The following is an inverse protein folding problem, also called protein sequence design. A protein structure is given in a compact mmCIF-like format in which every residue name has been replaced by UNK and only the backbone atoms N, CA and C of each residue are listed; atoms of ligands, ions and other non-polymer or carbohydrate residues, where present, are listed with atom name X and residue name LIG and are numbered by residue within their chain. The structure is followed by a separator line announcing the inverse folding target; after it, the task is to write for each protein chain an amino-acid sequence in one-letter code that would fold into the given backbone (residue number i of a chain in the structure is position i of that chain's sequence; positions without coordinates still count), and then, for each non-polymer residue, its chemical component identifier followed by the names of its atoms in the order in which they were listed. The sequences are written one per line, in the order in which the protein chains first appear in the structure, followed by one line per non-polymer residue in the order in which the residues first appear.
data_IF_678383717496
#
_entry.id   IF_678383717496
#
_cell.length_a   1.000
_cell.length_b   1.000
_cell.length_c   1.000
_cell.angle_alpha   90.00
_cell.angle_beta   90.00
_cell.angle_gamma   90.00
#
_symmetry.space_group_name_H-M   'P 1'
#
loop_
_entity.id
_entity.type
_entity.pdbx_description
1 polymer ?
#
# COMPACT_ATOMS: atom_id res chain seq x y z
N UNK A 1 13.99 -4.52 -56.26
CA UNK A 1 14.40 -6.04 -56.88
C UNK A 1 14.93 -6.57 -55.11
N UNK A 2 14.00 -8.22 -54.92
CA UNK A 2 13.68 -9.09 -55.49
C UNK A 2 14.63 -10.00 -55.20
N UNK A 3 15.11 -10.58 -55.22
CA UNK A 3 14.60 -11.68 -53.82
C UNK A 3 15.61 -12.66 -53.42
N UNK A 4 15.05 -13.21 -52.06
CA UNK A 4 14.89 -14.93 -52.05
C UNK A 4 16.38 -15.34 -52.87
N UNK A 5 16.68 -16.18 -51.70
CA UNK A 5 16.42 -17.96 -51.86
C UNK A 5 16.89 -18.20 -50.57
N UNK A 6 16.46 -19.07 -49.46
CA UNK A 6 17.37 -20.27 -48.96
C UNK A 6 16.94 -19.84 -47.34
N UNK A 7 16.10 -20.74 -46.72
CA UNK A 7 15.88 -21.46 -46.35
C UNK A 7 16.96 -22.69 -45.28
N UNK A 8 16.20 -22.78 -44.28
CA UNK A 8 15.40 -24.15 -43.89
C UNK A 8 15.42 -24.13 -42.12
N UNK A 9 14.31 -24.02 -41.35
CA UNK A 9 13.99 -24.66 -40.32
C UNK A 9 15.23 -24.94 -39.34
N UNK A 10 14.95 -24.78 -37.88
CA UNK A 10 13.76 -25.28 -36.77
C UNK A 10 14.61 -24.70 -35.18
N UNK A 11 14.06 -24.23 -34.41
CA UNK A 11 13.74 -24.08 -32.80
C UNK A 11 13.88 -23.31 -32.21
N UNK A 12 12.63 -23.12 -32.23
CA UNK A 12 11.71 -22.84 -30.79
C UNK A 12 12.03 -21.00 -30.37
N UNK A 13 11.24 -20.03 -30.62
CA UNK A 13 10.35 -19.56 -29.56
C UNK A 13 10.89 -19.30 -28.11
N UNK A 14 10.94 -18.65 -27.34
CA UNK A 14 10.20 -18.02 -26.12
C UNK A 14 11.26 -17.64 -25.39
N UNK A 15 10.75 -16.31 -25.23
CA UNK A 15 11.03 -14.83 -23.78
C UNK A 15 12.22 -14.67 -23.09
N UNK A 16 12.73 -13.36 -23.26
CA UNK A 16 13.80 -12.57 -22.40
C UNK A 16 12.82 -12.03 -21.47
N UNK A 17 12.96 -12.31 -20.39
CA UNK A 17 12.82 -11.78 -19.04
C UNK A 17 13.62 -10.61 -18.48
N UNK A 18 13.28 -9.62 -18.20
CA UNK A 18 13.74 -8.45 -17.84
C UNK A 18 12.19 -8.20 -16.56
N UNK A 19 12.98 -7.05 -15.67
CA UNK A 19 11.96 -7.34 -14.36
C UNK A 19 11.72 -6.23 -14.39
N UNK A 20 10.12 -6.10 -13.49
CA UNK A 20 9.71 -4.54 -12.96
C UNK A 20 8.49 -5.17 -12.10
N UNK A 21 8.79 -4.29 -10.95
CA UNK A 21 8.52 -4.66 -9.61
C UNK A 21 6.62 -4.34 -9.61
N UNK A 22 5.98 -5.09 -8.60
CA UNK A 22 4.97 -4.67 -8.30
C UNK A 22 3.75 -4.53 -8.35
N UNK A 23 2.63 -5.58 -7.69
CA UNK A 23 1.36 -5.63 -7.02
C UNK A 23 0.30 -6.87 -7.88
N UNK A 24 0.67 -7.70 -7.38
CA UNK A 24 -0.46 -8.66 -7.43
C UNK A 24 -1.25 -8.75 -6.45
N UNK A 25 -2.15 -7.81 -6.06
CA UNK A 25 -3.31 -8.37 -5.22
C UNK A 25 -4.48 -9.27 -5.53
N UNK A 26 -4.20 -10.72 -5.45
CA UNK A 26 -5.19 -11.18 -6.39
C UNK A 26 -6.23 -11.58 -4.58
N UNK A 27 -7.34 -11.43 -4.86
CA UNK A 27 -8.68 -11.06 -3.89
C UNK A 27 -8.86 -12.81 -4.22
N UNK A 28 -8.64 -13.55 -3.53
CA UNK A 28 -9.31 -15.04 -3.09
C UNK A 28 -10.71 -14.92 -2.83
N UNK A 29 -11.33 -16.07 -3.34
CA UNK A 29 -12.74 -16.41 -2.99
C UNK A 29 -13.19 -16.62 -2.22
N UNK A 30 -14.50 -16.31 -1.06
CA UNK A 30 -14.70 -16.70 -0.12
C UNK A 30 -15.50 -17.98 0.20
N UNK A 31 -14.92 -18.85 0.42
CA UNK A 31 -15.26 -20.63 0.70
C UNK A 31 -16.10 -20.54 1.84
N UNK A 32 -17.11 -21.12 1.88
CA UNK A 32 -18.40 -21.06 2.85
C UNK A 32 -17.28 -22.17 3.93
N UNK A 33 -17.41 -21.52 5.14
CA UNK A 33 -16.60 -22.50 6.30
C UNK A 33 -17.10 -23.84 6.52
N UNK A 34 -16.94 -25.03 6.14
CA UNK A 34 -17.10 -26.26 6.52
C UNK A 34 -16.55 -26.07 8.31
N UNK A 35 -17.53 -26.52 9.16
CA UNK A 35 -16.89 -26.32 10.38
C UNK A 35 -15.72 -27.83 10.64
N UNK A 36 -14.51 -27.24 11.43
CA UNK A 36 -13.30 -28.09 11.39
C UNK A 36 -13.59 -28.98 12.15
N UNK A 37 -13.53 -30.51 11.93
CA UNK A 37 -13.35 -31.64 12.77
C UNK A 37 -12.25 -31.93 13.46
N UNK A 38 -12.28 -31.88 14.68
CA UNK A 38 -10.75 -32.23 15.80
C UNK A 38 -10.58 -34.00 15.37
N UNK A 39 -9.45 -34.36 15.46
CA UNK A 39 -8.74 -35.57 14.96
C UNK A 39 -8.30 -35.75 16.46
N UNK A 40 -7.07 -34.90 16.49
CA UNK A 40 -6.23 -35.26 17.57
C UNK A 40 -5.62 -34.33 18.69
N UNK A 41 -5.33 -34.13 19.36
CA UNK A 41 -4.20 -33.60 20.37
C UNK A 41 -3.14 -33.57 20.81
N UNK A 42 -2.61 -33.46 20.30
CA UNK A 42 -0.70 -33.35 21.24
C UNK A 42 -0.60 -32.72 21.95
N UNK A 43 0.07 -32.86 23.55
CA UNK A 43 0.72 -32.20 24.30
C UNK A 43 2.04 -32.38 24.48
N UNK A 44 2.90 -31.20 24.32
CA UNK A 44 4.15 -30.95 24.30
C UNK A 44 4.28 -29.92 25.66
N UNK A 45 5.70 -30.47 26.25
CA UNK A 45 6.11 -30.29 27.81
C UNK A 45 6.75 -28.83 26.98
N UNK A 46 7.60 -28.03 28.42
CA UNK A 46 8.34 -27.01 28.04
C UNK A 46 9.59 -26.72 27.16
N UNK A 47 9.78 -27.99 26.83
CA UNK A 47 11.30 -28.31 25.54
C UNK A 47 10.75 -28.52 24.16
N UNK A 48 9.26 -28.43 23.98
CA UNK A 48 9.19 -29.01 22.59
C UNK A 48 8.72 -30.40 22.75
N UNK A 49 9.10 -31.62 23.34
CA UNK A 49 9.05 -32.82 23.30
C UNK A 49 7.53 -33.23 23.77
N UNK A 50 7.25 -34.61 23.11
CA UNK A 50 5.71 -35.03 23.25
C UNK A 50 5.50 -35.55 24.83
N UNK A 51 4.40 -34.85 25.41
CA UNK A 51 3.72 -35.11 26.72
C UNK A 51 3.22 -36.04 27.03
N UNK A 52 1.92 -36.25 25.71
CA UNK A 52 0.79 -36.90 25.77
C UNK A 52 0.29 -36.73 24.13
N UNK A 53 -0.69 -37.59 24.24
CA UNK A 53 -1.77 -37.50 22.75
C UNK A 53 -2.91 -38.18 23.30
N UNK A 54 -3.90 -37.28 22.61
CA UNK A 54 -5.24 -37.29 22.64
C UNK A 54 -6.11 -37.58 21.09
N UNK A 55 -6.30 -39.02 20.83
CA UNK A 55 -6.97 -39.40 20.00
C UNK A 55 -8.47 -39.31 20.12
N UNK A 56 -9.07 -38.32 19.61
CA UNK A 56 -10.63 -38.31 19.14
C UNK A 56 -11.06 -39.13 17.63
N UNK A 57 -10.11 -39.69 16.79
CA UNK A 57 -10.60 -40.18 15.72
C UNK A 57 -9.48 -41.25 15.72
N UNK A 58 -9.93 -42.25 15.20
CA UNK A 58 -8.81 -43.43 15.98
C UNK A 58 -7.91 -43.93 14.06
N UNK A 59 -9.12 -43.54 13.09
CA UNK A 59 -9.13 -43.64 11.93
C UNK A 59 -8.24 -42.52 10.60
N UNK A 60 -7.57 -41.36 11.65
CA UNK A 60 -7.01 -40.16 11.10
C UNK A 60 -5.83 -41.14 10.48
N UNK A 61 -5.46 -41.06 9.76
CA UNK A 61 -3.95 -41.23 8.79
C UNK A 61 -2.51 -40.86 9.01
N UNK A 62 -2.86 -39.44 9.85
CA UNK A 62 -1.69 -38.28 10.08
C UNK A 62 -1.47 -38.45 11.80
N UNK A 63 0.13 -38.95 11.87
CA UNK A 63 0.41 -38.75 13.00
C UNK A 63 1.60 -37.77 13.55
N UNK A 64 1.77 -37.77 14.71
CA UNK A 64 2.70 -36.73 15.24
C UNK A 64 4.27 -36.62 14.77
N UNK A 65 4.57 -37.77 13.69
CA UNK A 65 5.87 -38.12 12.98
C UNK A 65 5.57 -36.90 11.66
N UNK A 66 4.42 -36.58 11.27
CA UNK A 66 4.12 -35.84 10.13
C UNK A 66 3.82 -34.47 10.34
N UNK A 67 3.65 -33.99 11.41
CA UNK A 67 3.40 -32.51 11.95
C UNK A 67 4.71 -32.29 12.80
N UNK A 68 6.11 -33.29 12.78
CA UNK A 68 7.36 -32.77 12.87
C UNK A 68 8.12 -32.66 11.69
N UNK A 69 7.56 -33.02 10.55
CA UNK A 69 7.91 -32.88 9.17
C UNK A 69 7.51 -31.48 8.63
N UNK A 70 5.93 -30.96 8.60
CA UNK A 70 6.31 -29.75 8.66
C UNK A 70 6.46 -28.84 9.50
N UNK A 71 6.65 -28.69 10.52
CA UNK A 71 7.13 -27.68 11.81
C UNK A 71 8.20 -27.09 11.51
N UNK A 72 7.57 -25.77 10.94
CA UNK A 72 9.44 -25.09 10.52
C UNK A 72 9.82 -24.96 11.28
N UNK A 73 11.31 -24.26 11.48
CA UNK A 73 12.69 -24.77 12.28
C UNK A 73 12.63 -23.71 13.33
N UNK A 74 11.86 -22.41 12.77
CA UNK A 74 11.75 -21.23 14.00
C UNK A 74 10.23 -21.60 14.97
N UNK A 75 10.03 -23.34 14.68
CA UNK A 75 8.91 -23.56 16.14
C UNK A 75 7.47 -23.29 15.08
N UNK A 76 6.44 -22.99 16.45
CA UNK A 76 4.89 -22.63 15.56
C UNK A 76 4.59 -21.73 17.00
N UNK A 77 4.01 -20.88 16.41
CA UNK A 77 3.50 -19.78 17.02
C UNK A 77 2.25 -19.92 17.75
N UNK A 78 2.13 -19.37 18.49
CA UNK A 78 0.45 -19.51 19.24
C UNK A 78 -0.39 -19.25 18.05
N UNK A 79 -1.72 -20.04 18.32
CA UNK A 79 -2.57 -19.74 17.47
C UNK A 79 -2.07 -20.02 15.55
N UNK A 80 -0.90 -19.96 15.64
CA UNK A 80 -0.66 -20.63 14.01
C UNK A 80 -1.01 -21.82 13.46
N UNK A 81 -1.07 -22.17 12.40
CA UNK A 81 -1.75 -23.33 11.71
C UNK A 81 -0.92 -23.52 10.91
N UNK A 82 -0.28 -25.04 10.66
CA UNK A 82 0.05 -25.56 9.59
C UNK A 82 -0.61 -26.78 8.88
N UNK A 83 -0.58 -26.68 7.58
CA UNK A 83 -1.52 -27.57 6.66
C UNK A 83 -0.42 -28.52 6.48
N UNK A 84 -1.40 -29.46 6.49
CA UNK A 84 -1.20 -31.01 5.40
C UNK A 84 -2.01 -31.77 4.94
N UNK A 85 -1.89 -31.18 3.58
CA UNK A 85 -3.19 -31.53 2.61
C UNK A 85 -4.71 -31.31 3.23
N UNK A 86 -5.50 -31.90 3.82
CA UNK A 86 -6.57 -31.37 4.03
C UNK A 86 -6.60 -31.10 5.18
N UNK A 87 -5.59 -31.76 5.84
CA UNK A 87 -5.77 -31.33 7.37
C UNK A 87 -4.73 -30.30 8.28
N UNK A 88 -5.12 -29.42 8.90
CA UNK A 88 -4.43 -28.45 9.68
C UNK A 88 -4.28 -29.01 11.36
N UNK A 89 -2.83 -28.20 11.40
CA UNK A 89 -2.06 -28.33 13.11
C UNK A 89 -2.32 -27.26 13.83
N UNK A 90 -3.19 -26.91 14.92
CA UNK A 90 -3.18 -25.45 14.84
C UNK A 90 -2.16 -25.35 16.66
N UNK A 91 -1.23 -24.59 16.95
CA UNK A 91 -0.41 -25.08 18.40
C UNK A 91 -1.49 -24.11 18.78
N UNK A 92 -1.83 -24.28 20.03
CA UNK A 92 -2.16 -23.04 21.75
C UNK A 92 -0.90 -23.40 22.29
N UNK A 93 -0.35 -22.42 22.70
CA UNK A 93 0.68 -21.76 24.05
C UNK A 93 -0.20 -21.28 25.58
N UNK A 94 -0.16 -22.79 26.23
CA UNK A 94 -0.86 -22.56 27.53
C UNK A 94 -0.05 -22.47 28.08
N UNK A 95 0.67 -21.44 28.99
CA UNK A 95 1.64 -21.43 29.90
C UNK A 95 3.16 -22.62 29.95
N UNK A 96 2.96 -23.92 30.52
CA UNK A 96 4.13 -24.71 30.31
C UNK A 96 3.94 -25.66 29.26
N UNK A 97 2.80 -25.47 28.50
CA UNK A 97 2.82 -26.55 27.87
C UNK A 97 1.80 -25.64 26.28
N UNK A 98 2.34 -26.89 25.24
CA UNK A 98 2.02 -26.24 23.94
C UNK A 98 0.99 -27.93 23.67
N UNK A 99 -0.24 -27.00 23.11
CA UNK A 99 -1.22 -28.02 23.03
C UNK A 99 -1.19 -28.00 20.86
N UNK A 100 -1.39 -28.91 20.38
CA UNK A 100 -1.19 -29.11 18.98
C UNK A 100 -2.76 -29.96 18.73
N UNK A 101 -3.51 -29.15 17.85
CA UNK A 101 -4.35 -29.63 17.52
C UNK A 101 -4.57 -29.87 16.58
N UNK A 102 -4.95 -31.24 16.59
CA UNK A 102 -4.92 -31.52 14.42
C UNK A 102 -6.65 -31.97 14.36
N UNK A 103 -7.17 -30.90 13.06
CA UNK A 103 -8.09 -30.84 12.64
C UNK A 103 -8.26 -31.55 10.90
N UNK A 104 -9.51 -31.77 10.86
CA UNK A 104 -9.67 -31.48 9.08
C UNK A 104 -10.57 -30.39 8.88
N UNK A 105 -10.00 -29.57 8.00
CA UNK A 105 -10.63 -28.72 7.70
C UNK A 105 -9.93 -27.30 8.87
N UNK A 106 -10.00 -26.00 8.22
CA UNK A 106 -9.57 -25.01 8.89
C UNK A 106 -10.51 -24.32 10.05
N UNK A 107 -9.85 -24.12 11.33
CA UNK A 107 -10.71 -23.64 12.56
C UNK A 107 -10.91 -22.17 12.17
N UNK A 108 -12.50 -21.84 12.44
CA UNK A 108 -12.86 -20.85 12.44
C UNK A 108 -12.19 -19.66 13.64
N UNK A 109 -12.50 -18.62 13.65
CA UNK A 109 -11.74 -17.35 14.48
C UNK A 109 -12.56 -17.78 16.23
N UNK A 110 -14.12 -17.78 16.07
CA UNK A 110 -14.34 -18.10 16.98
C UNK A 110 -14.51 -19.52 17.79
N UNK A 111 -13.99 -21.05 17.10
CA UNK A 111 -13.24 -21.98 17.85
C UNK A 111 -12.06 -22.25 18.11
N UNK A 112 -11.26 -21.26 17.45
CA UNK A 112 -9.85 -20.63 17.92
C UNK A 112 -10.21 -20.16 19.37
N UNK A 113 -10.84 -19.20 19.41
CA UNK A 113 -10.99 -18.51 21.39
C UNK A 113 -11.81 -19.59 21.74
N UNK A 114 -12.27 -20.32 21.81
CA UNK A 114 -13.29 -21.15 22.51
C UNK A 114 -12.43 -22.50 22.81
N UNK A 115 -11.62 -22.83 22.22
CA UNK A 115 -10.55 -23.92 22.34
C UNK A 115 -9.45 -23.07 23.24
N UNK A 116 -8.71 -22.05 22.95
CA UNK A 116 -7.56 -21.32 23.87
C UNK A 116 -8.10 -20.88 25.27
N UNK A 117 -9.54 -21.01 25.50
CA UNK A 117 -9.87 -20.70 26.38
C UNK A 117 -10.13 -21.90 27.56
N UNK A 118 -10.91 -23.21 26.66
CA UNK A 118 -11.06 -24.14 27.34
C UNK A 118 -9.57 -25.02 27.86
N UNK A 119 -8.47 -24.70 27.02
CA UNK A 119 -7.16 -25.69 26.79
C UNK A 119 -6.41 -24.39 28.54
N UNK A 120 -6.54 -23.07 28.25
CA UNK A 120 -6.31 -22.82 29.68
C UNK A 120 -7.05 -22.95 30.92
N UNK A 121 -8.39 -23.41 30.91
CA UNK A 121 -9.08 -24.00 31.88
C UNK A 121 -8.51 -25.34 31.84
N UNK A 122 -8.25 -26.12 31.34
CA UNK A 122 -7.38 -27.47 31.79
C UNK A 122 -6.07 -27.23 32.08
N UNK A 123 -5.28 -26.09 31.75
CA UNK A 123 -3.76 -26.06 32.41
C UNK A 123 -3.83 -25.94 33.99
N UNK A 124 -5.21 -25.32 34.45
CA UNK A 124 -5.35 -25.04 35.71
C UNK A 124 -5.41 -26.29 36.66
N UNK A 125 -5.91 -27.53 35.98
CA UNK A 125 -5.93 -28.77 36.58
C UNK A 125 -4.76 -29.97 36.34
N UNK A 126 -4.25 -29.47 34.97
CA UNK A 126 -2.54 -30.10 34.71
C UNK A 126 -1.70 -29.72 35.44
N UNK A 127 -1.76 -27.98 35.78
CA UNK A 127 -0.77 -28.01 37.18
C UNK A 127 -1.01 -28.54 38.47
N UNK A 128 -1.82 -29.68 38.92
CA UNK A 128 -2.27 -30.30 40.26
C UNK A 128 -2.15 -31.70 39.79
N UNK A 129 -1.85 -32.16 39.26
CA UNK A 129 -1.35 -33.99 38.87
C UNK A 129 0.37 -34.87 39.35
N UNK A 130 0.45 -35.52 39.77
CA UNK A 130 1.68 -35.74 40.37
C UNK A 130 2.18 -36.81 38.89
N UNK A 131 3.65 -36.53 39.44
CA UNK A 131 4.78 -37.19 38.65
C UNK A 131 4.53 -38.94 38.27
N UNK A 132 5.48 -38.84 37.47
CA UNK A 132 5.26 -40.56 36.59
C UNK A 132 6.45 -40.61 35.62
N UNK A 133 7.11 -42.42 35.94
CA UNK A 133 8.53 -42.13 35.64
C UNK A 133 8.74 -42.49 33.84
N UNK A 134 10.03 -42.79 33.77
CA UNK A 134 10.90 -42.76 32.33
C UNK A 134 10.12 -44.31 31.60
N UNK A 135 10.33 -44.44 30.45
CA UNK A 135 10.67 -45.78 29.72
C UNK A 135 11.98 -46.29 29.71
N UNK A 136 11.67 -47.66 29.78
CA UNK A 136 12.80 -48.51 29.56
C UNK A 136 13.53 -48.43 27.79
N UNK A 137 14.59 -48.48 27.73
CA UNK A 137 15.40 -48.14 26.10
C UNK A 137 15.59 -50.13 26.10
N UNK A 138 15.39 -50.31 25.15
CA UNK A 138 16.33 -51.61 24.11
C UNK A 138 17.12 -51.37 23.33
N UNK A 139 18.40 -52.25 23.06
CA UNK A 139 19.33 -51.77 22.57
C UNK A 139 18.93 -52.35 21.22
N UNK A 140 20.21 -51.34 20.41
CA UNK A 140 20.19 -51.14 19.00
C UNK A 140 21.75 -51.24 19.10
N UNK A 141 22.29 -51.53 17.75
CA UNK A 141 24.17 -52.01 17.38
C UNK A 141 24.72 -50.12 17.36
N UNK A 142 25.90 -50.46 17.70
CA UNK A 142 26.72 -49.16 17.85
C UNK A 142 26.84 -48.55 16.63
N UNK A 143 26.98 -48.93 15.59
CA UNK A 143 27.46 -48.44 14.43
C UNK A 143 25.97 -47.74 13.78
N UNK A 144 24.79 -47.75 13.73
CA UNK A 144 23.69 -46.63 13.78
C UNK A 144 23.71 -45.35 14.89
N UNK A 145 23.82 -45.63 16.17
CA UNK A 145 24.02 -44.90 17.08
C UNK A 145 25.45 -43.61 16.48
N UNK A 146 26.42 -44.40 16.47
CA UNK A 146 27.47 -43.12 15.75
C UNK A 146 26.85 -42.17 13.91
N UNK A 147 26.30 -42.84 13.07
CA UNK A 147 26.00 -42.01 12.23
C UNK A 147 24.75 -41.48 12.53
N UNK A 148 23.91 -41.76 13.52
CA UNK A 148 22.57 -41.17 14.17
C UNK A 148 23.12 -39.74 14.79
N UNK A 149 24.88 -39.78 15.53
CA UNK A 149 25.08 -38.58 16.39
C UNK A 149 25.37 -37.33 15.29
N UNK A 150 26.64 -37.92 14.36
CA UNK A 150 26.86 -37.47 13.01
C UNK A 150 25.80 -36.72 12.39
N UNK A 151 24.79 -36.96 12.91
CA UNK A 151 23.52 -36.50 11.35
C UNK A 151 22.71 -35.77 12.31
N UNK A 152 22.96 -35.99 13.82
CA UNK A 152 22.32 -35.13 15.13
C UNK A 152 22.82 -33.78 15.44
N UNK A 153 24.90 -33.61 14.66
CA UNK A 153 25.80 -32.52 15.17
C UNK A 153 25.02 -31.59 13.48
N UNK A 154 25.25 -32.31 12.96
CA UNK A 154 24.97 -31.32 11.26
C UNK A 154 23.45 -30.59 11.41
N UNK A 155 23.05 -31.70 12.16
CA UNK A 155 21.71 -30.53 12.22
C UNK A 155 21.22 -29.64 13.42
N UNK A 156 22.45 -29.77 14.63
CA UNK A 156 22.71 -28.59 15.49
C UNK A 156 23.56 -27.66 14.51
N UNK A 157 24.48 -27.85 14.15
CA UNK A 157 24.94 -26.79 13.41
C UNK A 157 24.49 -26.27 12.25
N UNK A 158 23.07 -26.62 11.44
CA UNK A 158 22.64 -26.47 10.48
C UNK A 158 21.44 -25.19 11.72
N UNK A 159 21.09 -25.64 12.38
CA UNK A 159 20.32 -25.13 13.60
C UNK A 159 20.84 -23.57 13.91
N UNK A 160 21.97 -24.28 14.25
CA UNK A 160 22.83 -22.79 15.37
C UNK A 160 23.19 -21.80 13.87
N UNK A 161 23.47 -22.17 12.64
CA UNK A 161 23.82 -21.13 12.03
C UNK A 161 22.59 -20.06 11.46
N UNK A 162 21.61 -20.85 11.40
CA UNK A 162 20.09 -20.33 10.67
C UNK A 162 19.71 -19.25 12.21
N UNK A 163 20.20 -19.72 13.36
CA UNK A 163 20.05 -18.50 14.34
C UNK A 163 20.79 -17.77 13.81
N UNK A 164 21.86 -17.91 14.06
CA UNK A 164 23.18 -16.99 13.88
C UNK A 164 22.42 -15.73 12.59
N UNK A 165 21.93 -16.18 11.77
CA UNK A 165 21.13 -15.29 10.54
C UNK A 165 20.20 -14.52 10.75
N UNK A 166 19.07 -14.71 11.40
CA UNK A 166 17.94 -14.75 12.10
C UNK A 166 18.51 -13.51 13.12
N UNK A 167 19.03 -13.89 14.23
CA UNK A 167 19.86 -12.75 14.79
C UNK A 167 20.53 -11.55 14.16
N UNK A 168 21.05 -11.86 13.33
CA UNK A 168 21.87 -10.73 12.35
C UNK A 168 20.31 -9.63 11.31
N UNK A 169 19.62 -10.81 10.94
CA UNK A 169 18.35 -9.87 10.72
C UNK A 169 17.86 -9.06 11.73
N UNK A 170 17.69 -9.86 12.91
CA UNK A 170 16.24 -9.03 14.07
C UNK A 170 18.01 -7.51 14.18
N UNK A 171 19.17 -8.19 14.58
CA UNK A 171 20.12 -6.88 14.64
C UNK A 171 19.99 -5.83 13.69
N UNK A 172 20.10 -6.13 12.51
CA UNK A 172 19.72 -4.97 11.30
C UNK A 172 18.43 -4.19 11.33
N UNK A 173 17.28 -5.42 11.78
CA UNK A 173 15.98 -4.47 11.59
C UNK A 173 15.69 -3.45 12.45
N UNK A 174 16.71 -3.92 13.92
CA UNK A 174 16.21 -3.13 14.91
C UNK A 174 16.84 -1.28 14.51
N UNK A 175 17.84 -1.60 13.83
CA UNK A 175 19.08 -0.43 13.73
C UNK A 175 18.59 0.14 13.31
N UNK A 176 17.48 -0.28 11.58
CA UNK A 176 16.83 0.33 10.88
C UNK A 176 15.70 0.94 11.84
N UNK A 177 14.75 0.28 12.56
CA UNK A 177 14.06 1.21 13.55
C UNK A 177 14.06 1.90 14.32
N UNK A 178 15.57 2.29 14.63
CA UNK A 178 15.84 3.33 15.66
C UNK A 178 16.80 4.27 14.80
N UNK A 179 16.89 3.89 13.95
CA UNK A 179 17.33 5.00 12.48
C UNK A 179 15.82 5.50 11.90
N UNK A 180 14.63 5.24 11.92
CA UNK A 180 13.79 5.58 11.29
C UNK A 180 13.13 6.52 12.60
N UNK A 181 13.32 5.78 13.89
CA UNK A 181 12.65 6.65 14.80
C UNK A 181 13.94 8.14 15.14
N UNK A 182 14.92 8.17 14.72
CA UNK A 182 15.48 9.08 14.74
C UNK A 182 15.29 10.38 13.30
N UNK A 183 14.96 9.61 12.61
CA UNK A 183 14.53 10.37 11.82
C UNK A 183 13.40 11.34 11.85
N UNK A 184 11.91 10.49 12.15
CA UNK A 184 10.73 11.29 13.00
C UNK A 184 11.14 11.73 13.70
N UNK A 185 12.14 11.91 15.02
CA UNK A 185 12.24 12.67 16.03
C UNK A 185 13.41 13.96 15.84
N UNK A 186 14.10 13.93 14.37
CA UNK A 186 14.36 15.30 13.73
C UNK A 186 13.46 15.11 13.19
N UNK A 187 12.53 15.03 12.22
CA UNK A 187 11.52 15.86 11.61
C UNK A 187 10.62 16.54 12.77
N UNK A 188 10.00 15.95 13.79
CA UNK A 188 9.24 16.08 14.90
C UNK A 188 9.96 17.80 15.30
N UNK A 189 11.34 17.62 15.46
CA UNK A 189 11.87 19.05 15.66
C UNK A 189 12.28 20.15 14.87
N UNK A 190 11.98 19.36 13.47
CA UNK A 190 11.82 20.40 12.35
C UNK A 190 10.75 21.12 12.14
N UNK A 191 9.66 20.69 12.81
CA UNK A 191 8.08 21.25 12.66
C UNK A 191 7.91 21.91 13.74
N UNK A 192 8.62 21.82 15.06
CA UNK A 192 8.85 22.19 16.44
C UNK A 192 9.64 23.60 16.09
N UNK A 193 10.47 23.79 15.07
CA UNK A 193 10.92 24.59 14.81
C UNK A 193 10.04 25.92 14.18
N UNK A 194 9.76 24.99 12.60
CA UNK A 194 8.83 25.91 11.77
C UNK A 194 7.28 26.49 12.92
N UNK A 195 7.35 25.65 14.12
CA UNK A 195 6.06 26.77 14.44
C UNK A 195 6.33 27.57 16.12
N UNK A 196 7.80 27.62 16.15
CA UNK A 196 8.56 28.61 16.66
C UNK A 196 8.81 29.79 16.31
N UNK A 197 9.18 29.49 15.15
CA UNK A 197 9.30 30.51 13.71
C UNK A 197 8.01 31.52 13.09
N UNK A 198 6.62 30.67 13.14
CA UNK A 198 6.08 31.08 12.88
C UNK A 198 5.32 31.98 14.13
N UNK A 199 5.60 31.92 15.32
CA UNK A 199 4.94 32.33 16.37
C UNK A 199 5.98 33.76 16.37
N UNK A 200 6.96 33.33 16.44
CA UNK A 200 8.28 34.54 15.82
C UNK A 200 7.78 35.81 14.89
N UNK A 201 7.02 35.13 13.84
CA UNK A 201 6.68 36.23 12.90
C UNK A 201 5.54 36.82 13.45
N UNK A 202 4.65 36.47 14.27
CA UNK A 202 3.24 36.88 14.42
C UNK A 202 3.66 37.91 15.39
N UNK A 203 4.56 37.85 16.44
CA UNK A 203 4.71 38.48 16.99
C UNK A 203 5.60 39.56 16.58
N UNK A 204 6.63 39.57 15.79
CA UNK A 204 7.10 40.69 14.98
C UNK A 204 6.42 42.05 14.13
N UNK A 205 5.15 40.58 13.79
CA UNK A 205 3.70 41.51 12.95
C UNK A 205 2.99 42.36 13.63
N UNK A 206 2.91 41.63 15.05
CA UNK A 206 1.85 42.08 16.27
C UNK A 206 2.27 43.61 16.63
N UNK A 207 3.65 43.23 17.34
CA UNK A 207 4.77 44.34 17.15
C UNK A 207 5.23 46.04 16.73
N UNK A 208 5.18 45.16 15.19
CA UNK A 208 4.84 46.32 14.09
C UNK A 208 3.80 46.75 13.58
N UNK A 209 3.20 46.21 14.07
CA UNK A 209 1.34 46.84 13.75
C UNK A 209 1.11 47.85 15.05
N UNK A 210 1.70 47.29 16.05
CA UNK A 210 1.32 48.17 18.07
C UNK A 210 2.46 49.77 17.35
N UNK A 211 3.41 49.65 16.48
CA UNK A 211 4.68 50.73 16.43
C UNK A 211 4.33 51.57 15.60
N UNK A 212 3.78 51.08 14.58
CA UNK A 212 3.16 51.69 13.37
C UNK A 212 1.68 52.37 13.74
N UNK A 213 0.90 51.37 14.71
CA UNK A 213 -0.42 52.36 14.81
C UNK A 213 0.19 53.67 15.97
N UNK A 214 0.68 53.50 16.75
CA UNK A 214 1.46 54.01 17.67
C UNK A 214 1.88 55.87 16.80
N UNK A 215 2.82 55.15 15.80
CA UNK A 215 3.49 56.64 14.93
C UNK A 215 2.27 56.92 14.19
N UNK A 216 1.28 56.20 13.63
CA UNK A 216 0.33 56.86 12.97
C UNK A 216 -0.79 58.07 14.29
N UNK A 217 -0.79 56.99 15.46
CA UNK A 217 -1.45 58.17 16.47
C UNK A 217 -0.54 59.10 16.30
N UNK A 218 1.29 59.45 16.84
CA UNK A 218 1.81 60.55 17.11
C UNK A 218 1.51 61.08 15.80
N UNK A 219 1.45 60.73 14.32
CA UNK A 219 1.72 61.24 13.20
C UNK A 219 -0.06 62.23 13.16
N UNK A 220 -0.86 61.62 13.41
CA UNK A 220 -2.23 62.37 13.44
C UNK A 220 -2.31 63.34 14.56
N UNK A 221 -1.76 63.28 15.92
CA UNK A 221 -1.27 64.52 16.50
C UNK A 221 -0.70 65.90 15.92
N UNK A 222 0.48 65.14 15.32
CA UNK A 222 1.79 66.22 14.81
C UNK A 222 0.65 66.75 13.45
N UNK A 223 -0.05 66.41 12.31
CA UNK A 223 -0.60 66.71 11.65
C UNK A 223 -1.99 67.83 11.94
N UNK A 224 -2.38 66.99 13.44
CA UNK A 224 -3.19 68.24 13.85
C UNK A 224 -2.71 69.30 14.33
N UNK A 225 -1.43 69.35 14.24
CA UNK A 225 -0.66 70.20 14.91
C UNK A 225 -0.11 71.09 13.91
N UNK A 226 0.36 70.44 12.83
CA UNK A 226 0.48 71.06 11.45
C UNK A 226 -0.36 71.61 10.69
N UNK A 227 -1.28 71.69 10.66
CA UNK A 227 -2.69 72.14 9.46
C UNK A 227 -2.65 73.04 9.05
N UNK A 228 -1.93 74.09 9.12
CA UNK A 228 -1.93 75.20 9.07
C UNK A 228 -1.34 75.99 7.59
N UNK A 229 -0.54 75.27 7.36
CA UNK A 229 0.38 75.75 5.74
C UNK A 229 1.20 74.69 5.22
N UNK A 230 0.75 74.09 4.55
CA UNK A 230 0.81 73.19 3.51
C UNK A 230 -0.38 72.92 2.15
N UNK A 231 -1.27 73.34 1.88
CA UNK A 231 -2.94 73.20 1.53
C UNK A 231 -2.42 72.81 0.28
N UNK A 232 -1.82 73.18 -1.04
CA UNK A 232 -2.25 73.29 -1.95
C UNK A 232 -1.67 71.64 -3.20
N UNK A 233 -0.53 71.32 -3.06
CA UNK A 233 0.63 70.65 -3.67
C UNK A 233 0.81 69.25 -3.10
N UNK A 234 0.78 69.26 -1.48
CA UNK A 234 0.58 68.06 -0.43
C UNK A 234 -0.44 67.33 -1.31
N UNK A 235 -1.81 67.77 -1.18
CA UNK A 235 -3.12 67.91 -1.16
C UNK A 235 -2.97 66.77 -2.49
N UNK A 236 -2.75 67.50 -3.26
CA UNK A 236 -3.06 66.02 -4.74
C UNK A 236 -2.26 65.23 -4.46
N UNK A 237 -0.63 65.04 -4.46
CA UNK A 237 -0.21 63.64 -4.43
C UNK A 237 -1.10 63.14 -3.33
N UNK A 238 -1.36 63.28 -2.28
CA UNK A 238 -2.00 62.45 -1.10
C UNK A 238 -3.64 61.90 -1.54
N UNK A 239 -4.56 62.88 -2.78
CA UNK A 239 -5.85 62.30 -3.38
C UNK A 239 -5.49 61.15 -4.23
N UNK A 240 -3.78 61.40 -5.08
CA UNK A 240 -3.75 60.60 -6.05
C UNK A 240 -3.46 58.90 -5.23
N UNK A 241 -2.47 59.51 -4.20
CA UNK A 241 -1.82 58.27 -3.23
C UNK A 241 -3.19 57.34 -2.86
N UNK A 242 -4.05 58.01 -1.77
CA UNK A 242 -5.21 56.92 -1.51
C UNK A 242 -6.03 56.65 -2.35
N UNK A 243 -6.43 57.35 -3.94
CA UNK A 243 -6.75 56.71 -4.84
C UNK A 243 -6.18 55.86 -5.49
N UNK A 244 -4.71 55.18 -5.33
CA UNK A 244 -3.94 54.20 -5.29
C UNK A 244 -4.78 52.96 -4.43
N UNK A 245 -4.23 53.47 -3.65
CA UNK A 245 -4.45 52.47 -2.39
C UNK A 245 -5.95 52.02 -2.77
N UNK A 246 -7.04 52.43 -2.75
CA UNK A 246 -8.36 52.19 -3.11
C UNK A 246 -8.82 51.70 -4.37
N UNK A 247 -7.86 51.57 -5.04
CA UNK A 247 -7.53 50.81 -6.42
C UNK A 247 -7.61 49.15 -6.16
N UNK A 248 -5.94 49.37 -5.90
CA UNK A 248 -5.31 48.26 -4.72
C UNK A 248 -5.85 47.44 -4.06
N UNK A 249 -6.72 48.08 -2.83
CA UNK A 249 -7.77 47.78 -2.11
C UNK A 249 -9.09 47.04 -3.14
N UNK A 250 -9.73 47.46 -4.01
CA UNK A 250 -10.81 47.09 -4.86
C UNK A 250 -10.06 45.85 -5.36
N UNK A 251 -9.22 45.57 -6.06
CA UNK A 251 -8.86 44.38 -6.82
C UNK A 251 -8.09 43.38 -5.92
N UNK A 252 -7.39 43.73 -4.39
CA UNK A 252 -7.37 42.29 -3.76
C UNK A 252 -8.93 42.13 -2.88
N UNK A 253 -9.63 43.04 -3.23
CA UNK A 253 -11.35 42.58 -2.46
C UNK A 253 -11.45 41.44 -3.85
N UNK A 254 -11.47 41.77 -4.95
CA UNK A 254 -12.14 41.13 -6.66
C UNK A 254 -11.11 40.31 -6.20
N UNK A 255 -9.78 39.63 -5.82
CA UNK A 255 -8.81 38.57 -6.20
C UNK A 255 -9.27 37.62 -5.05
N UNK A 256 -9.31 38.22 -4.01
CA UNK A 256 -9.97 37.72 -2.22
C UNK A 256 -11.18 36.69 -2.76
N UNK A 257 -12.15 37.26 -3.67
CA UNK A 257 -13.90 36.93 -4.28
C UNK A 257 -13.53 35.92 -4.53
N UNK A 258 -12.66 36.01 -6.38
CA UNK A 258 -12.34 34.82 -7.01
C UNK A 258 -11.29 33.75 -6.34
N UNK A 259 -11.14 34.01 -5.59
CA UNK A 259 -10.14 32.64 -4.57
C UNK A 259 -11.01 31.85 -4.17
N UNK A 260 -11.89 32.63 -3.12
CA UNK A 260 -13.22 32.08 -2.29
C UNK A 260 -14.25 31.43 -3.60
N UNK A 261 -13.94 31.56 -4.50
CA UNK A 261 -15.00 31.15 -5.71
C UNK A 261 -13.87 29.33 -6.44
N UNK A 262 -12.78 30.09 -6.54
CA UNK A 262 -12.14 28.87 -6.49
C UNK A 262 -12.27 27.72 -5.92
N UNK A 263 -11.92 28.22 -4.48
CA UNK A 263 -11.83 27.62 -3.14
C UNK A 263 -13.43 26.85 -3.35
N UNK A 264 -14.33 27.02 -3.47
CA UNK A 264 -15.90 26.62 -3.00
C UNK A 264 -16.29 25.49 -4.14
N UNK A 265 -15.16 25.86 -5.70
CA UNK A 265 -15.37 25.11 -6.91
C UNK A 265 -15.02 23.93 -6.59
N UNK A 266 -13.64 23.86 -6.08
CA UNK A 266 -12.67 22.65 -5.79
C UNK A 266 -13.07 22.17 -5.07
N UNK A 267 -13.64 22.45 -3.77
CA UNK A 267 -14.81 21.73 -2.57
C UNK A 267 -15.29 20.96 -3.14
N UNK A 268 -16.25 21.44 -3.95
CA UNK A 268 -17.31 20.75 -4.73
C UNK A 268 -17.09 19.73 -5.54
N UNK A 269 -16.12 19.71 -6.34
CA UNK A 269 -15.76 18.70 -7.21
C UNK A 269 -14.79 17.90 -6.22
N UNK A 270 -14.38 18.07 -5.06
CA UNK A 270 -13.78 16.91 -3.77
C UNK A 270 -15.08 16.38 -3.73
N UNK A 271 -16.10 16.75 -3.17
CA UNK A 271 -16.95 16.40 -2.50
C UNK A 271 -17.97 15.52 -3.59
N UNK A 272 -17.66 15.53 -4.75
CA UNK A 272 -18.63 14.82 -6.04
C UNK A 272 -17.25 13.59 -6.13
N UNK A 273 -16.22 13.63 -6.15
CA UNK A 273 -15.27 12.36 -6.53
C UNK A 273 -15.24 11.68 -5.47
N UNK A 274 -15.80 12.02 -4.11
CA UNK A 274 -16.34 11.58 -2.83
C UNK A 274 -17.31 10.50 -2.73
N UNK A 275 -18.19 11.19 -3.35
CA UNK A 275 -19.51 10.62 -3.80
C UNK A 275 -19.78 9.59 -4.83
N UNK A 276 -18.45 9.84 -5.88
CA UNK A 276 -18.38 8.59 -7.04
C UNK A 276 -17.71 7.56 -6.68
N UNK A 277 -16.60 7.59 -5.71
CA UNK A 277 -15.60 7.08 -5.22
C UNK A 277 -16.63 5.96 -4.35
N UNK A 278 -17.36 6.08 -2.94
CA UNK A 278 -17.84 5.58 -2.62
C UNK A 278 -19.63 4.82 -3.35
N UNK A 279 -19.70 5.37 -4.35
CA UNK A 279 -21.03 4.98 -5.47
C UNK A 279 -20.57 3.23 -6.27
N UNK A 280 -18.84 3.71 -6.53
CA UNK A 280 -18.51 2.44 -6.96
C UNK A 280 -17.74 1.16 -6.16
N UNK A 281 -17.73 1.90 -4.96
CA UNK A 281 -17.40 0.56 -3.84
C UNK A 281 -18.55 0.18 -3.77
N UNK A 282 -19.79 0.65 -3.33
CA UNK A 282 -21.14 -0.17 -3.37
C UNK A 282 -20.87 -0.66 -4.45
N UNK A 283 -20.67 -0.93 -5.67
CA UNK A 283 -21.11 -1.53 -6.97
C UNK A 283 -20.20 -2.67 -6.59
N UNK A 284 -19.13 -2.50 -6.65
CA UNK A 284 -18.02 -3.31 -6.01
C UNK A 284 -18.47 -4.53 -5.47
N UNK A 285 -19.11 -3.79 -4.28
CA UNK A 285 -19.91 -5.27 -3.12
C UNK A 285 -20.50 -5.54 -3.98
N UNK A 286 -21.70 -4.82 -4.51
CA UNK A 286 -22.88 -5.94 -4.76
C UNK A 286 -22.32 -6.87 -6.49
N UNK A 287 -21.59 -6.86 -6.87
CA UNK A 287 -20.77 -7.84 -7.72
C UNK A 287 -19.95 -8.75 -7.09
N UNK A 288 -19.08 -8.46 -5.77
CA UNK A 288 -18.35 -9.40 -5.29
C UNK A 288 -19.82 -10.48 -4.55
N UNK A 289 -20.67 -10.12 -4.18
CA UNK A 289 -21.98 -10.62 -3.55
C UNK A 289 -22.40 -11.40 -4.51
N UNK A 290 -22.78 -10.85 -5.55
CA UNK A 290 -23.07 -11.43 -6.81
C UNK A 290 -22.63 -12.71 -7.89
N UNK A 291 -21.12 -12.82 -7.84
CA UNK A 291 -20.45 -13.48 -8.08
C UNK A 291 -19.61 -14.27 -6.67
N UNK A 292 -19.95 -14.47 -5.62
CA UNK A 292 -19.45 -15.10 -4.91
C UNK A 292 -21.06 -15.88 -4.77
N UNK A 293 -22.55 -15.75 -4.83
CA UNK A 293 -23.32 -16.46 -5.02
C UNK A 293 -23.29 -17.40 -6.14
N UNK A 294 -23.34 -16.90 -7.63
CA UNK A 294 -22.56 -17.46 -8.69
C UNK A 294 -21.81 -18.75 -8.29
N UNK A 295 -20.65 -18.24 -7.85
CA UNK A 295 -19.93 -19.34 -7.67
C UNK A 295 -20.33 -20.24 -6.37
N UNK A 296 -21.05 -20.07 -5.95
CA UNK A 296 -21.65 -21.23 -5.40
C UNK A 296 -22.53 -22.01 -5.67
N UNK A 297 -23.54 -21.47 -6.68
CA UNK A 297 -24.59 -22.24 -7.33
C UNK A 297 -23.71 -23.20 -8.39
N UNK A 298 -22.05 -22.85 -8.80
CA UNK A 298 -21.71 -23.26 -9.45
C UNK A 298 -20.51 -24.58 -8.89
N UNK A 299 -20.53 -24.59 -7.57
CA UNK A 299 -19.93 -25.38 -6.85
C UNK A 299 -21.16 -26.57 -6.52
N UNK A 300 -22.41 -26.37 -6.12
CA UNK A 300 -23.36 -27.00 -5.80
C UNK A 300 -23.81 -28.27 -7.05
N UNK A 301 -23.95 -27.37 -8.39
CA UNK A 301 -24.15 -28.29 -9.61
C UNK A 301 -22.81 -29.28 -9.87
N UNK A 302 -21.34 -28.61 -9.77
CA UNK A 302 -20.37 -29.63 -9.53
C UNK A 302 -20.54 -30.60 -9.25
N UNK A 303 -20.76 -30.25 -7.66
CA UNK A 303 -20.99 -31.64 -6.44
C UNK A 303 -22.00 -32.78 -7.01
N UNK A 304 -23.02 -31.90 -7.78
CA UNK A 304 -24.07 -33.10 -8.06
C UNK A 304 -23.63 -33.65 -9.38
N UNK A 305 -22.84 -33.36 -10.60
CA UNK A 305 -22.31 -33.96 -11.10
C UNK A 305 -21.41 -34.71 -10.82
N UNK A 306 -20.26 -34.89 -10.01
CA UNK A 306 -19.69 -35.21 -9.71
C UNK A 306 -20.36 -36.72 -9.19
N UNK A 307 -21.12 -36.36 -8.20
CA UNK A 307 -22.53 -37.40 -7.83
C UNK A 307 -23.23 -38.16 -8.71
N UNK A 308 -23.29 -37.29 -9.39
CA UNK A 308 -23.97 -38.61 -10.57
C UNK A 308 -23.00 -39.38 -11.55
N UNK A 309 -21.57 -38.70 -11.62
CA UNK A 309 -20.86 -39.62 -12.09
C UNK A 309 -20.67 -40.61 -11.10
N UNK A 310 -20.46 -40.79 -10.05
CA UNK A 310 -20.01 -41.91 -9.15
C UNK A 310 -20.77 -42.73 -9.23
N UNK A 311 -22.32 -42.14 -9.33
CA UNK A 311 -23.67 -43.72 -9.06
C UNK A 311 -23.37 -43.98 -10.24
N UNK A 312 -23.03 -43.36 -11.68
CA UNK A 312 -23.21 -43.89 -12.79
C UNK A 312 -22.06 -45.01 -13.01
N UNK A 313 -20.75 -44.48 -12.39
CA UNK A 313 -19.53 -45.81 -12.35
C UNK A 313 -20.03 -46.95 -11.55
N UNK A 314 -20.29 -46.71 -10.23
CA UNK A 314 -20.95 -47.64 -9.72
C UNK A 314 -21.56 -48.48 -10.01
N UNK A 315 -22.76 -48.09 -10.81
CA UNK A 315 -23.92 -48.39 -12.02
C UNK A 315 -22.78 -49.47 -12.55
N UNK A 316 -22.30 -48.75 -13.78
CA UNK A 316 -21.29 -49.65 -14.53
C UNK A 316 -20.23 -50.84 -13.69
N UNK A 317 -20.05 -50.72 -12.96
CA UNK A 317 -19.29 -51.61 -12.17
C UNK A 317 -19.97 -52.92 -11.58
N UNK A 318 -21.56 -52.35 -11.32
CA UNK A 318 -22.34 -53.64 -10.77
C UNK A 318 -22.59 -54.63 -12.11
N UNK A 319 -23.25 -53.53 -13.14
CA UNK A 319 -23.15 -54.38 -14.63
C UNK A 319 -22.19 -55.25 -14.77
N UNK A 320 -21.00 -54.23 -14.65
CA UNK A 320 -20.04 -55.29 -15.47
C UNK A 320 -19.85 -56.70 -14.69
N UNK A 321 -19.71 -56.84 -13.12
CA UNK A 321 -19.84 -57.45 -11.85
C UNK A 321 -21.01 -58.71 -12.25
N UNK A 322 -22.15 -58.51 -12.55
CA UNK A 322 -23.19 -59.17 -12.95
C UNK A 322 -22.91 -59.88 -14.59
N UNK A 323 -22.52 -59.23 -15.08
CA UNK A 323 -22.38 -60.00 -16.91
C UNK A 323 -21.06 -60.71 -16.11
N UNK A 324 -19.97 -60.40 -15.73
CA UNK A 324 -19.05 -61.46 -15.29
C UNK A 324 -20.12 -62.56 -14.44
N UNK A 325 -20.71 -62.37 -13.43
CA UNK A 325 -21.31 -64.32 -12.83
C UNK A 325 -22.41 -64.39 -14.10
N UNK A 326 -22.96 -63.90 -14.98
CA UNK A 326 -24.12 -64.07 -15.82
C UNK A 326 -23.25 -65.63 -16.96
N UNK A 327 -21.99 -64.85 -17.21
CA UNK A 327 -21.14 -65.53 -17.92
C UNK A 327 -20.25 -66.87 -17.69
N UNK A 328 -20.69 -66.89 -16.41
CA UNK A 328 -20.49 -68.59 -15.33
C UNK A 328 -21.70 -69.57 -15.58
N UNK A 329 -22.62 -68.85 -16.22
CA UNK A 329 -23.80 -69.91 -16.39
C UNK A 329 -23.66 -71.02 -17.08
N UNK A 330 -24.36 -71.88 -17.19
CA UNK A 330 -23.96 -72.69 -18.76
C UNK A 330 -25.37 -72.56 -19.54
N UNK A 331 -24.75 -72.23 -20.69
CA UNK A 331 -25.69 -71.84 -21.66
C UNK A 331 -26.73 -73.21 -22.02
N UNK A 332 -28.23 -72.70 -21.83
CA UNK A 332 -29.13 -73.94 -22.15
C UNK A 332 -29.77 -73.06 -23.59
N UNK A 333 -30.36 -74.04 -24.73
CA UNK A 333 -30.43 -73.64 -25.99
C UNK A 333 -31.65 -72.69 -26.25
N UNK A 334 -31.14 -71.96 -27.49
CA UNK A 334 -31.78 -70.74 -28.22
C UNK A 334 -32.86 -71.47 -28.65
N UNK A 335 -34.22 -71.37 -27.81
CA UNK A 335 -35.43 -71.41 -28.13
C UNK A 335 -35.65 -70.18 -28.51
N UNK A 336 -36.78 -69.65 -28.97
CA UNK A 336 -37.52 -68.83 -30.06
C UNK A 336 -37.40 -67.51 -28.75
N UNK A 337 -37.36 -67.73 -27.82
CA UNK A 337 -37.11 -66.73 -26.37
C UNK A 337 -35.80 -65.93 -27.03
N UNK A 338 -34.68 -66.56 -26.95
CA UNK A 338 -33.62 -66.16 -27.66
C UNK A 338 -33.42 -64.67 -28.95
N UNK A 339 -34.71 -65.57 -29.81
CA UNK A 339 -34.85 -64.55 -31.20
C UNK A 339 -35.52 -63.29 -30.75
N UNK A 340 -36.36 -63.30 -30.10
CA UNK A 340 -37.02 -62.49 -29.25
C UNK A 340 -36.12 -61.87 -28.43
N UNK A 341 -35.44 -61.77 -27.39
CA UNK A 341 -34.42 -61.27 -26.82
C UNK A 341 -33.60 -60.64 -27.86
N UNK A 342 -32.88 -61.42 -28.85
CA UNK A 342 -32.42 -60.40 -29.46
C UNK A 342 -32.84 -59.51 -30.30
N UNK A 343 -34.21 -59.97 -30.88
CA UNK A 343 -34.96 -58.56 -31.18
C UNK A 343 -35.29 -57.63 -30.62
N UNK A 344 -35.43 -57.92 -29.04
CA UNK A 344 -35.47 -56.67 -27.75
C UNK A 344 -33.95 -56.26 -27.67
N UNK A 345 -33.07 -57.00 -28.03
CA UNK A 345 -31.63 -55.85 -27.47
C UNK A 345 -31.59 -55.49 -28.82
N UNK A 346 -31.84 -55.44 -30.10
CA UNK A 346 -31.45 -54.78 -31.25
C UNK A 346 -32.23 -53.52 -31.76
N UNK A 347 -33.83 -53.47 -30.61
CA UNK A 347 -34.44 -52.07 -30.35
C UNK A 347 -33.88 -51.63 -29.42
N UNK A 348 -33.26 -51.73 -28.44
CA UNK A 348 -32.20 -51.02 -27.73
C UNK A 348 -31.39 -50.65 -28.15
N UNK A 349 -30.54 -51.30 -28.49
CA UNK A 349 -29.39 -50.86 -29.29
C UNK A 349 -30.04 -49.99 -30.49
N UNK A 350 -30.82 -50.29 -31.41
CA UNK A 350 -31.21 -48.58 -31.88
C UNK A 350 -31.84 -47.47 -30.85
N UNK A 351 -32.20 -47.45 -29.89
CA UNK A 351 -32.90 -46.44 -28.99
C UNK A 351 -31.85 -45.96 -28.16
N UNK A 352 -30.56 -46.64 -28.36
CA UNK A 352 -29.37 -45.97 -27.70
C UNK A 352 -28.75 -45.26 -28.46
N UNK A 353 -28.56 -45.97 -30.09
CA UNK A 353 -28.46 -44.95 -31.19
C UNK A 353 -28.93 -43.81 -31.12
N UNK A 354 -29.67 -43.56 -31.26
CA UNK A 354 -30.60 -42.44 -31.62
C UNK A 354 -30.72 -41.78 -29.77
N UNK A 355 -30.33 -42.13 -28.80
CA UNK A 355 -30.13 -41.23 -28.14
C UNK A 355 -28.71 -40.50 -28.25
N UNK A 356 -27.57 -41.25 -28.18
CA UNK A 356 -26.29 -41.01 -28.68
C UNK A 356 -25.89 -40.25 -29.80
N UNK A 357 -26.71 -40.12 -30.80
CA UNK A 357 -26.91 -39.36 -32.03
C UNK A 357 -27.87 -37.75 -31.53
N UNK A 358 -28.80 -38.16 -30.81
CA UNK A 358 -29.28 -36.52 -29.55
C UNK A 358 -27.98 -36.23 -28.38
N UNK A 359 -27.91 -36.83 -28.02
CA UNK A 359 -26.55 -36.29 -27.18
C UNK A 359 -25.30 -35.74 -28.18
N UNK A 360 -24.84 -36.39 -29.48
CA UNK A 360 -24.02 -35.60 -30.05
C UNK A 360 -24.59 -34.56 -30.89
N UNK A 361 -25.47 -34.42 -31.15
CA UNK A 361 -26.26 -32.96 -31.56
C UNK A 361 -26.19 -32.14 -30.63
N UNK A 362 -26.56 -32.01 -29.64
CA UNK A 362 -26.53 -31.56 -28.37
C UNK A 362 -25.28 -30.96 -28.04
N UNK A 363 -23.84 -31.74 -28.20
CA UNK A 363 -22.62 -31.48 -27.80
C UNK A 363 -22.12 -30.37 -28.61
N UNK A 364 -22.27 -30.72 -30.01
CA UNK A 364 -22.50 -29.64 -30.99
C UNK A 364 -22.68 -28.64 -31.06
N UNK A 365 -24.59 -28.44 -30.66
CA UNK A 365 -25.04 -27.27 -30.28
C UNK A 365 -24.45 -26.39 -28.80
N UNK A 366 -24.03 -27.09 -28.28
CA UNK A 366 -22.69 -26.65 -27.00
C UNK A 366 -21.38 -26.35 -27.47
N UNK A 367 -21.00 -26.49 -28.52
CA UNK A 367 -19.60 -26.43 -28.65
C UNK A 367 -20.01 -25.08 -29.54
N UNK A 368 -21.07 -24.97 -30.22
CA UNK A 368 -21.36 -23.50 -31.60
C UNK A 368 -21.48 -23.06 -30.21
N UNK A 369 -22.04 -22.81 -29.62
CA UNK A 369 -22.37 -21.90 -27.93
C UNK A 369 -20.99 -21.28 -27.59
N UNK A 370 -20.22 -22.02 -27.53
CA UNK A 370 -18.84 -22.00 -26.92
C UNK A 370 -17.99 -20.97 -28.42
N UNK A 371 -17.90 -21.70 -28.90
CA UNK A 371 -17.41 -20.63 -29.74
C UNK A 371 -17.99 -19.31 -29.61
N UNK A 372 -19.18 -18.91 -30.37
CA UNK A 372 -19.76 -17.97 -30.33
C UNK A 372 -19.22 -16.85 -28.52
N UNK A 373 -19.64 -17.66 -27.90
CA UNK A 373 -18.33 -16.95 -26.53
C UNK A 373 -17.49 -16.59 -26.64
N UNK A 374 -17.13 -17.45 -27.06
CA UNK A 374 -14.80 -16.87 -27.42
C UNK A 374 -14.92 -15.76 -28.16
N UNK A 375 -15.50 -16.21 -29.70
CA UNK A 375 -16.15 -14.71 -30.33
C UNK A 375 -15.95 -13.71 -29.38
N UNK A 376 -16.58 -13.25 -28.76
CA UNK A 376 -17.36 -12.26 -27.70
C UNK A 376 -16.22 -11.80 -27.29
N UNK A 377 -15.87 -13.02 -26.37
CA UNK A 377 -14.81 -12.70 -25.86
C UNK A 377 -13.67 -12.08 -25.79
N UNK A 378 -12.93 -12.29 -27.46
CA UNK A 378 -11.94 -12.14 -28.10
C UNK A 378 -12.10 -10.96 -28.65
N UNK A 379 -13.68 -10.25 -28.73
CA UNK A 379 -13.92 -8.64 -28.95
C UNK A 379 -13.87 -7.96 -28.21
N UNK A 380 -14.01 -8.37 -27.01
CA UNK A 380 -13.88 -7.40 -25.93
C UNK A 380 -12.32 -7.04 -25.20
N UNK A 381 -11.29 -8.41 -25.44
CA UNK A 381 -10.10 -7.92 -25.36
C UNK A 381 -9.76 -7.54 -26.51
N UNK A 382 -9.92 -7.40 -27.62
CA UNK A 382 -9.57 -6.39 -28.86
C UNK A 382 -9.79 -4.99 -28.40
N UNK A 383 -11.54 -4.89 -28.19
CA UNK A 383 -11.87 -3.33 -27.42
C UNK A 383 -11.13 -3.05 -26.28
N UNK A 384 -10.74 -3.76 -24.96
CA UNK A 384 -9.58 -3.54 -23.79
C UNK A 384 -8.45 -3.11 -24.16
N UNK A 385 -7.28 -4.05 -25.21
CA UNK A 385 -6.13 -3.34 -25.93
C UNK A 385 -6.22 -2.10 -26.48
N UNK A 386 -7.72 -1.90 -27.32
CA UNK A 386 -7.24 -0.84 -28.04
C UNK A 386 -7.60 0.43 -26.63
N UNK A 387 -8.60 0.44 -25.84
CA UNK A 387 -8.45 1.31 -24.67
C UNK A 387 -7.46 1.30 -24.01
N UNK A 388 -6.44 0.35 -24.01
CA UNK A 388 -5.33 1.00 -22.85
C UNK A 388 -4.05 1.53 -24.05
N UNK A 389 -4.21 1.18 -25.18
CA UNK A 389 -3.52 1.54 -26.20
C UNK A 389 -3.46 3.26 -26.51
N UNK A 390 -5.07 3.47 -26.09
CA UNK A 390 -5.48 4.87 -25.70
C UNK A 390 -5.20 5.68 -24.45
N UNK A 391 -5.49 4.76 -23.46
CA UNK A 391 -4.49 5.98 -22.33
C UNK A 391 -3.63 5.62 -22.42
N UNK A 392 -2.75 4.93 -22.92
CA UNK A 392 -1.15 5.07 -23.00
C UNK A 392 -0.63 6.11 -24.11
N UNK A 393 -1.31 6.53 -25.29
CA UNK A 393 -1.18 7.40 -26.04
C UNK A 393 -1.58 8.95 -24.97
N UNK A 394 -2.66 8.49 -24.56
CA UNK A 394 -2.90 9.76 -23.48
C UNK A 394 -2.05 10.40 -22.47
N UNK A 395 -1.76 9.54 -21.84
CA UNK A 395 -0.66 9.38 -20.87
C UNK A 395 0.68 9.72 -21.54
N UNK A 396 0.92 9.71 -22.22
CA UNK A 396 2.23 10.08 -23.12
C UNK A 396 2.07 11.27 -23.86
N UNK A 397 0.76 11.77 -24.25
CA UNK A 397 0.59 12.98 -24.56
C UNK A 397 0.46 14.54 -23.05
N UNK A 398 0.21 13.64 -21.85
CA UNK A 398 0.16 14.53 -20.74
C UNK A 398 1.67 14.70 -20.36
N UNK A 399 2.46 13.71 -20.49
CA UNK A 399 3.86 13.80 -20.30
C UNK A 399 4.38 14.90 -20.88
N UNK A 400 4.21 14.98 -22.36
CA UNK A 400 4.34 16.02 -23.47
C UNK A 400 3.69 17.14 -22.95
N UNK A 401 2.84 17.65 -22.54
CA UNK A 401 2.28 18.56 -22.15
C UNK A 401 2.86 18.98 -20.59
N UNK A 402 3.04 18.38 -20.16
CA UNK A 402 3.80 18.72 -18.73
C UNK A 402 5.38 18.80 -18.52
N UNK A 403 6.23 18.26 -20.33
CA UNK A 403 7.89 19.02 -20.30
C UNK A 403 7.40 20.05 -20.49
N UNK A 404 6.54 20.14 -21.53
CA UNK A 404 6.46 21.93 -22.28
C UNK A 404 6.21 22.64 -21.25
N UNK A 405 5.25 22.51 -20.31
CA UNK A 405 4.79 23.26 -19.42
C UNK A 405 5.87 23.48 -18.76
N UNK A 406 6.76 22.41 -18.09
CA UNK A 406 8.39 22.60 -17.42
C UNK A 406 9.17 23.65 -18.26
N UNK A 407 9.44 23.76 -19.22
CA UNK A 407 10.07 24.24 -20.12
C UNK A 407 9.93 25.50 -20.54
N UNK A 408 8.29 25.95 -20.81
CA UNK A 408 7.43 26.83 -20.50
C UNK A 408 7.59 27.82 -19.39
N UNK A 409 7.65 27.00 -18.10
CA UNK A 409 7.46 27.97 -16.81
C UNK A 409 9.04 28.76 -17.03
N UNK A 410 9.00 29.91 -17.00
CA UNK A 410 9.87 30.76 -16.45
C UNK A 410 11.05 30.17 -15.70
N UNK A 411 12.12 30.33 -16.06
CA UNK A 411 13.45 29.86 -14.52
C UNK A 411 12.64 30.94 -13.64
N UNK A 412 12.34 30.69 -12.49
CA UNK A 412 12.61 31.52 -11.77
C UNK A 412 13.56 32.38 -11.70
N UNK A 413 13.39 34.07 -11.94
CA UNK A 413 14.64 34.79 -12.65
C UNK A 413 15.32 34.33 -11.53
N UNK A 414 16.49 34.24 -12.11
CA UNK A 414 18.21 34.11 -10.87
C UNK A 414 17.89 35.51 -10.32
N UNK A 415 18.01 35.41 -8.99
CA UNK A 415 17.72 36.74 -8.17
C UNK A 415 19.51 36.97 -8.43
N UNK A 416 19.85 37.50 -9.45
CA UNK A 416 21.06 38.31 -9.42
C UNK A 416 20.68 39.58 -9.94
N UNK A 417 21.16 40.04 -8.89
CA UNK A 417 21.62 41.72 -8.98
C UNK A 417 20.81 42.67 -9.22
N UNK A 418 19.78 42.75 -8.58
CA UNK A 418 18.55 44.10 -7.92
C UNK A 418 18.70 44.52 -6.62
N UNK A 419 19.23 43.27 -5.37
CA UNK A 419 19.37 43.99 -4.76
C UNK A 419 20.87 44.74 -3.91
N UNK A 420 21.80 43.91 -4.79
CA UNK A 420 23.08 44.61 -4.64
C UNK A 420 23.28 45.54 -5.71
N UNK A 421 22.72 46.12 -6.48
CA UNK A 421 22.77 47.00 -7.34
C UNK A 421 22.41 48.04 -6.51
N UNK A 422 21.15 48.22 -5.74
CA UNK A 422 20.39 48.79 -4.69
C UNK A 422 21.29 49.27 -3.59
N UNK A 423 21.83 48.57 -3.12
CA UNK A 423 22.71 48.28 -2.06
C UNK A 423 24.17 49.43 -2.23
N UNK A 424 24.46 49.26 -3.77
CA UNK A 424 25.90 49.52 -4.37
C UNK A 424 25.34 51.02 -4.57
N UNK A 425 24.20 51.40 -5.17
CA UNK A 425 23.92 53.02 -5.08
C UNK A 425 23.41 53.79 -3.68
N UNK A 426 23.13 53.13 -2.66
CA UNK A 426 22.80 53.47 -1.44
C UNK A 426 24.51 53.63 -0.76
N UNK A 427 25.29 53.08 -1.10
CA UNK A 427 26.46 53.28 -0.54
C UNK A 427 27.06 53.98 -1.11
N UNK A 428 27.29 54.45 -3.02
CA UNK A 428 27.60 55.87 -3.69
C UNK A 428 26.58 57.07 -3.03
N UNK A 429 25.89 56.69 -2.55
CA UNK A 429 24.81 58.15 -2.00
C UNK A 429 25.61 58.25 -0.45
N UNK A 430 25.53 57.46 -0.14
CA UNK A 430 26.11 57.96 1.44
C UNK A 430 27.42 58.53 1.13
N UNK A 431 28.30 57.60 0.28
CA UNK A 431 29.51 58.35 0.37
C UNK A 431 30.01 60.07 -0.32
N UNK A 432 28.94 60.18 -1.40
CA UNK A 432 28.73 61.33 -1.52
C UNK A 432 27.88 62.90 -0.35
N UNK A 433 26.98 61.96 0.40
CA UNK A 433 26.80 62.96 1.50
C UNK A 433 27.61 62.95 2.98
N UNK A 434 28.41 62.37 2.84
CA UNK A 434 29.98 62.51 3.64
C UNK A 434 30.89 63.63 2.72
N UNK A 435 30.84 63.08 2.09
CA UNK A 435 31.63 64.05 1.22
C UNK A 435 31.41 65.65 0.87
N UNK A 436 30.11 65.26 0.89
CA UNK A 436 29.56 66.93 1.08
C UNK A 436 29.42 67.44 2.23
N UNK A 437 29.08 66.40 3.38
CA UNK A 437 29.28 66.96 4.63
C UNK A 437 30.91 67.36 5.24
N UNK A 438 31.56 66.96 4.61
CA UNK A 438 33.19 67.40 5.20
C UNK A 438 33.45 68.71 4.39
N UNK A 439 32.87 69.02 3.20
CA UNK A 439 32.98 70.00 2.65
C UNK A 439 32.51 71.17 2.98
N UNK A 440 30.69 71.40 3.14
CA UNK A 440 30.46 72.21 4.27
C UNK A 440 30.94 72.02 5.57
N UNK A 441 31.96 71.61 6.27
CA UNK A 441 32.33 71.30 7.65
C UNK A 441 33.71 72.75 7.27
N UNK A 442 34.75 72.34 5.83
CA UNK A 442 35.78 73.17 5.26
C UNK A 442 34.92 74.48 5.08
N UNK A 443 34.21 74.79 4.32
CA UNK A 443 33.61 75.97 4.14
C UNK A 443 32.84 76.91 5.50
N UNK A 444 32.17 76.27 6.35
CA UNK A 444 32.37 76.70 7.58
C UNK A 444 33.72 77.06 8.37
N UNK A 445 34.71 76.37 8.83
CA UNK A 445 35.84 76.89 8.91
C UNK A 445 36.42 77.91 7.65
N UNK A 446 36.52 78.31 6.61
CA UNK A 446 36.88 79.02 6.02
C UNK A 446 36.18 80.39 5.91
N UNK A 447 34.75 80.51 6.43
CA UNK A 447 34.06 81.09 7.13
C UNK A 447 34.22 82.40 7.99
N UNK A 448 34.52 81.22 9.20
CA UNK A 448 35.26 81.41 10.14
C UNK A 448 35.95 82.22 10.60
N UNK A 449 37.41 81.75 9.74
CA UNK A 449 38.77 82.69 9.64
C UNK A 449 38.19 83.78 8.69
N UNK A 450 37.70 83.99 7.56
CA UNK A 450 36.92 85.47 7.08
C UNK A 450 36.48 86.33 8.13
N UNK A 451 35.21 85.67 8.50
CA UNK A 451 34.87 86.33 9.99
C UNK A 451 35.62 86.98 11.15
N UNK A 452 36.29 86.31 11.38
CA UNK A 452 37.83 86.30 12.22
C UNK A 452 38.68 87.48 11.61
N UNK A 453 39.07 87.15 10.56
CA UNK A 453 39.51 88.45 9.57
C UNK A 453 39.26 89.74 9.63
N UNK A 454 37.53 89.59 9.33
CA UNK A 454 36.75 90.86 9.14
C UNK A 454 36.68 91.49 10.21
N UNK A 455 36.53 90.42 11.34
CA UNK A 455 36.48 91.42 12.73
C UNK A 455 37.61 92.12 13.23
N UNK A 456 39.31 91.87 12.78
CA UNK A 456 40.31 91.95 12.99
C UNK A 456 40.46 93.01 12.00
N UNK A 457 39.82 93.46 11.03
CA UNK A 457 40.15 94.29 10.35
C UNK A 457 38.83 95.66 10.65
N UNK A 458 37.76 95.42 11.02
CA UNK A 458 36.79 96.10 11.94
C UNK A 458 37.95 96.58 12.92
N UNK A 459 38.44 96.25 14.04
CA UNK A 459 39.27 96.48 14.86
C UNK A 459 39.68 97.18 14.71
N UNK A 460 40.72 96.61 13.40
CA UNK A 460 41.94 98.03 13.25
C UNK A 460 41.21 99.04 12.70
N UNK A 461 40.03 99.01 11.80
CA UNK A 461 39.39 100.74 11.29
C UNK A 461 38.73 101.63 12.60
N UNK A 462 37.93 100.57 13.50
CA UNK A 462 37.47 100.98 15.34
C UNK A 462 38.60 101.69 16.05
N UNK A 463 40.05 100.91 15.94
CA UNK A 463 41.01 101.55 16.10
C UNK A 463 41.88 102.96 15.75
N UNK A 464 41.09 102.90 14.57
CA UNK A 464 41.79 104.27 13.78
C UNK A 464 40.86 105.12 14.10
N UNK A 465 39.74 104.95 14.61
CA UNK A 465 38.83 106.65 14.97
C UNK A 465 39.16 106.93 16.23
N UNK A 466 40.38 107.79 16.17
CA UNK A 466 40.56 108.55 17.40
C UNK A 466 41.41 109.67 16.42
N UNK A 467 40.70 110.70 17.07
CA UNK A 467 40.77 112.14 16.99
C UNK A 467 42.08 112.99 15.65
N UNK A 468 41.63 113.19 14.76
CA UNK A 468 41.62 114.81 14.83
C UNK A 468 41.07 115.09 13.70
#
# INVERSE_FOLDING_TARGET
MQGAIETLLSGLLIQGLRPALASILITAPMKKVARAQLKKIYVLDERGEMAGEYVLDPDCPIDYNDFLKVLPNEGIGDRDSLFVGEYVFTAFQSGKYVFVLLSRGQLGAEDVDWTALLLTATESTLVRGPARPAPTRGAGTKSDSEKGFADRDARLVAKEKNLAELEARLQAEAANLTGRQEELDRQKARLAALADYSARMQDTVATGLSRSRKELETAQQLAAKSSADSKTTESKAATDARQSFEQERKALVAAKAELEAKDREATARIAKLEQDAKDAMLALEKERTANATRAAEEEKTRREIEGRVADLSQRFTSIAKERLVSSHRPAEEASDEVRKAMEGEKAEVARERKFLQRRAIELLDREDRVRDREVHVDEREQDFARREQELSSRQQDFERQRTLLAQAKPQPPEVRTEPDEAKRDIERRVKIIQQKALELLDREEKLRKRAAELEAMEARLSGNVAAD
#
